data_IF_543508523684
#
_entry.id   IF_543508523684
#
_cell.length_a   1.000
_cell.length_b   1.000
_cell.length_c   1.000
_cell.angle_alpha   90.00
_cell.angle_beta   90.00
_cell.angle_gamma   90.00
#
_symmetry.space_group_name_H-M   'P 1'
#
loop_
_entity.id
_entity.type
_entity.pdbx_description
1 polymer ?
#
# COMPACT_ATOMS: atom_id res chain seq x y z
N UNK A 1 -3.26 -3.27 16.61
CA UNK A 1 -2.21 -2.56 17.00
C UNK A 1 -0.85 -3.55 17.49
N UNK A 2 -0.34 -3.42 16.22
CA UNK A 2 1.41 -4.15 16.73
C UNK A 2 1.58 -3.22 18.01
N UNK A 3 2.10 -3.80 18.67
CA UNK A 3 3.08 -3.04 19.81
C UNK A 3 4.53 -3.10 19.02
N UNK A 4 5.63 -1.95 18.40
CA UNK A 4 6.69 -1.89 18.11
C UNK A 4 7.63 -2.63 17.95
N UNK A 5 7.52 -4.05 17.94
CA UNK A 5 8.30 -4.84 17.40
C UNK A 5 8.24 -5.54 15.84
N UNK A 6 9.05 -5.47 15.00
CA UNK A 6 8.72 -5.70 13.65
C UNK A 6 8.52 -7.45 13.47
N UNK A 7 7.25 -7.38 12.98
CA UNK A 7 6.69 -8.64 13.02
C UNK A 7 7.50 -9.92 12.73
N UNK A 8 8.06 -10.72 13.93
CA UNK A 8 8.94 -11.97 13.14
C UNK A 8 8.50 -12.76 12.08
N UNK A 9 9.32 -13.15 11.59
CA UNK A 9 8.58 -14.38 10.39
C UNK A 9 7.53 -14.89 10.28
N UNK A 10 7.56 -15.51 11.66
CA UNK A 10 6.60 -16.38 12.26
C UNK A 10 5.42 -15.83 12.28
N UNK A 11 5.48 -14.31 12.94
CA UNK A 11 3.94 -13.93 13.00
C UNK A 11 3.18 -13.43 11.55
N UNK A 12 4.21 -13.43 10.68
CA UNK A 12 3.74 -12.75 9.25
C UNK A 12 3.02 -14.09 8.52
N UNK A 13 3.67 -15.32 8.60
CA UNK A 13 3.80 -16.80 8.37
C UNK A 13 2.03 -16.99 9.06
N UNK A 14 2.06 -16.76 9.89
CA UNK A 14 0.27 -16.96 11.10
C UNK A 14 -0.79 -16.04 10.42
N UNK A 15 -0.38 -14.98 9.73
CA UNK A 15 -0.93 -14.43 9.34
C UNK A 15 -1.50 -14.50 8.08
N UNK A 16 -0.53 -14.70 7.16
CA UNK A 16 -1.21 -15.27 5.91
C UNK A 16 -1.70 -16.35 6.01
N UNK A 17 -1.68 -17.84 6.80
CA UNK A 17 -2.23 -18.98 7.00
C UNK A 17 -3.50 -18.35 7.04
N UNK A 18 -3.92 -17.65 8.07
CA UNK A 18 -4.95 -17.90 8.56
C UNK A 18 -5.93 -16.71 7.48
N UNK A 19 -5.33 -15.86 7.06
CA UNK A 19 -6.07 -15.19 5.44
C UNK A 19 -6.17 -16.07 4.39
N UNK A 20 -5.23 -17.00 4.04
CA UNK A 20 -5.44 -17.93 3.36
C UNK A 20 -6.94 -18.97 3.49
N UNK A 21 -6.63 -19.40 4.66
CA UNK A 21 -7.93 -20.36 5.14
C UNK A 21 -8.64 -19.81 5.24
N UNK A 22 -9.17 -18.13 5.72
CA UNK A 22 -10.18 -17.60 5.65
C UNK A 22 -10.95 -16.87 4.77
N UNK A 23 -9.66 -16.93 3.60
CA UNK A 23 -10.06 -16.51 2.09
C UNK A 23 -10.70 -17.61 1.06
N UNK A 24 -10.38 -18.85 1.35
CA UNK A 24 -10.61 -20.20 1.00
C UNK A 24 -12.01 -20.62 1.20
N UNK A 25 -12.94 -20.16 1.71
CA UNK A 25 -14.26 -19.66 2.05
C UNK A 25 -15.18 -18.84 0.98
N UNK A 26 -14.36 -18.23 -0.01
CA UNK A 26 -14.89 -17.10 -0.76
C UNK A 26 -13.83 -17.49 -2.05
N UNK A 27 -13.98 -18.57 -2.08
CA UNK A 27 -12.88 -19.55 -3.26
C UNK A 27 -11.92 -18.46 -3.92
N UNK A 28 -10.85 -17.42 -3.00
CA UNK A 28 -9.88 -16.63 -3.13
C UNK A 28 -9.24 -17.40 -3.97
N UNK A 29 -8.25 -17.56 -5.32
CA UNK A 29 -7.46 -18.03 -5.85
C UNK A 29 -6.05 -17.37 -6.29
N UNK A 30 -6.50 -15.51 -6.56
CA UNK A 30 -5.42 -14.76 -6.75
C UNK A 30 -6.08 -13.29 -6.40
N UNK A 31 -4.62 -12.87 -5.69
CA UNK A 31 -4.63 -11.70 -5.28
C UNK A 31 -3.87 -10.99 -5.69
N UNK A 32 -4.01 -9.45 -5.43
CA UNK A 32 -2.55 -8.29 -5.82
C UNK A 32 -2.59 -8.12 -4.38
N UNK A 33 -0.70 -8.36 -3.95
CA UNK A 33 -0.05 -7.44 -3.12
C UNK A 33 1.08 -6.67 -3.52
N UNK A 34 0.60 -5.41 -2.53
CA UNK A 34 1.38 -3.88 -2.48
C UNK A 34 2.03 -3.63 -1.33
N UNK A 35 2.89 -2.93 -1.35
CA UNK A 35 3.74 -2.53 0.05
C UNK A 35 4.02 -1.32 -0.04
N UNK A 36 4.46 -0.65 1.45
CA UNK A 36 5.14 0.65 0.98
C UNK A 36 6.73 0.96 1.26
N UNK A 37 7.01 1.57 1.37
CA UNK A 37 8.55 2.04 1.14
C UNK A 37 9.44 2.03 2.36
N UNK A 38 8.47 1.36 3.67
CA UNK A 38 9.40 0.98 5.01
C UNK A 38 10.40 -0.23 4.91
N UNK A 39 11.39 0.28 5.95
CA UNK A 39 12.65 -0.99 6.06
C UNK A 39 11.82 -2.35 6.10
N UNK A 40 10.85 -2.32 7.12
CA UNK A 40 10.30 -3.93 7.07
C UNK A 40 9.45 -4.62 6.07
N UNK A 41 9.28 -3.58 4.91
CA UNK A 41 7.92 -3.99 4.37
C UNK A 41 8.38 -4.82 3.32
N UNK A 42 9.77 -5.28 2.32
CA UNK A 42 10.43 -6.04 2.03
C UNK A 42 10.57 -7.52 2.21
N UNK A 43 10.91 -7.60 3.45
CA UNK A 43 10.89 -8.73 4.55
C UNK A 43 9.26 -9.06 4.73
N UNK A 44 8.72 -8.61 5.11
CA UNK A 44 7.10 -8.75 5.41
C UNK A 44 6.31 -9.26 4.48
N UNK A 45 6.81 -8.95 2.99
CA UNK A 45 6.15 -9.13 1.68
C UNK A 45 6.79 -10.57 1.36
N UNK A 46 8.01 -11.10 1.04
CA UNK A 46 8.33 -12.25 1.09
C UNK A 46 7.97 -13.31 2.03
N UNK A 47 8.08 -13.06 3.76
CA UNK A 47 7.79 -13.52 3.89
C UNK A 47 5.94 -14.24 3.92
N UNK A 48 4.91 -13.24 3.83
CA UNK A 48 3.49 -13.02 3.51
C UNK A 48 3.35 -14.11 2.21
N UNK A 49 4.05 -13.40 1.00
CA UNK A 49 4.03 -14.21 -0.56
C UNK A 49 4.29 -15.61 -0.32
N UNK A 50 5.76 -15.87 0.49
CA UNK A 50 5.94 -17.42 0.01
C UNK A 50 4.81 -18.00 0.72
N UNK A 51 4.45 -18.09 2.22
CA UNK A 51 3.53 -18.47 2.43
C UNK A 51 2.19 -19.14 2.05
N UNK A 52 1.64 -17.90 1.04
CA UNK A 52 0.12 -17.83 0.55
C UNK A 52 0.42 -18.53 -0.51
N UNK A 53 1.65 -18.40 -1.48
CA UNK A 53 2.00 -19.03 -2.60
C UNK A 53 2.26 -20.74 -2.01
N UNK A 54 2.37 -21.09 -0.72
CA UNK A 54 2.30 -22.50 -0.37
C UNK A 54 1.18 -22.93 0.31
N UNK A 55 -0.07 -22.40 0.04
CA UNK A 55 -1.18 -22.10 0.17
C UNK A 55 -2.17 -22.22 -0.83
N UNK A 56 -1.69 -22.30 -2.34
CA UNK A 56 -2.28 -21.86 -4.07
C UNK A 56 -2.48 -21.03 -4.70
N UNK A 57 -2.50 -19.69 -3.80
CA UNK A 57 -2.81 -18.55 -3.91
C UNK A 57 -1.82 -18.09 -5.12
N UNK A 58 -2.59 -17.19 -6.01
CA UNK A 58 -1.21 -16.59 -7.05
C UNK A 58 -1.53 -15.00 -7.06
N UNK A 59 -0.08 -14.65 -6.55
CA UNK A 59 0.01 -13.26 -6.61
C UNK A 59 0.45 -12.80 -7.37
N UNK A 60 -0.35 -11.27 -7.55
CA UNK A 60 0.31 -10.35 -8.52
C UNK A 60 0.99 -9.18 -6.99
N UNK A 61 2.31 -9.22 -7.82
CA UNK A 61 3.10 -8.13 -7.20
C UNK A 61 3.11 -6.89 -7.77
N UNK A 62 2.47 -5.90 -6.92
CA UNK A 62 2.36 -4.60 -7.67
C UNK A 62 3.46 -3.83 -7.59
N UNK A 63 4.12 -4.36 -6.07
CA UNK A 63 5.45 -3.33 -5.63
C UNK A 63 5.16 -2.09 -4.80
N UNK A 64 6.01 -1.67 -5.12
CA UNK A 64 6.33 -0.46 -3.82
C UNK A 64 4.89 0.52 -4.70
N UNK A 65 3.90 1.12 -3.89
CA UNK A 65 2.43 1.58 -4.31
C UNK A 65 1.98 2.72 -2.87
N UNK A 66 1.15 3.52 -3.36
CA UNK A 66 0.47 3.45 -2.29
C UNK A 66 -1.10 2.86 -2.29
N UNK A 67 -1.81 2.75 -1.36
CA UNK A 67 -2.64 1.95 -0.73
C UNK A 67 -4.16 2.52 -1.85
N UNK A 68 -4.13 3.89 -2.27
CA UNK A 68 -4.91 3.85 -3.62
C UNK A 68 -4.79 2.89 -4.94
N UNK A 69 -3.37 2.76 -5.63
CA UNK A 69 -2.90 2.47 -6.30
C UNK A 69 -3.56 0.75 -6.30
N UNK A 70 -3.03 -0.02 -4.98
CA UNK A 70 -3.51 -1.26 -4.67
C UNK A 70 -5.09 -1.13 -4.85
N UNK A 71 -5.63 -0.59 -4.48
CA UNK A 71 -7.23 -0.54 -4.17
C UNK A 71 -8.01 -0.26 -6.03
N UNK A 72 -7.04 0.21 -6.48
CA UNK A 72 -7.11 0.64 -8.26
C UNK A 72 -7.08 -1.03 -8.77
N UNK A 73 -6.22 -1.74 -8.11
CA UNK A 73 -5.84 -3.15 -9.05
C UNK A 73 -6.92 -3.60 -8.37
N UNK A 74 -7.55 -3.82 -7.45
CA UNK A 74 -8.77 -4.64 -7.26
C UNK A 74 -9.89 -4.00 -8.58
N UNK A 75 -10.05 -2.98 -8.94
CA UNK A 75 -11.37 -2.70 -9.56
C UNK A 75 -10.61 -3.29 -10.76
N UNK A 76 -9.60 -3.07 -11.50
CA UNK A 76 -8.85 -3.64 -12.71
C UNK A 76 -8.57 -4.76 -13.45
N UNK A 77 -8.29 -5.03 -12.28
CA UNK A 77 -7.75 -6.44 -12.62
C UNK A 77 -8.80 -7.56 -12.49
N UNK A 78 -8.55 -8.81 -13.14
CA UNK A 78 -9.35 -10.02 -12.53
C UNK A 78 -8.49 -10.63 -11.00
N UNK A 79 -8.54 -10.13 -10.33
CA UNK A 79 -8.25 -10.21 -8.51
C UNK A 79 -9.25 -10.74 -7.86
N UNK A 80 -9.28 -11.80 -7.16
CA UNK A 80 -10.21 -12.25 -6.21
C UNK A 80 -10.03 -11.35 -4.52
N UNK A 81 -8.82 -10.32 -4.40
CA UNK A 81 -8.71 -9.41 -3.62
C UNK A 81 -7.17 -9.13 -3.43
N UNK A 82 -7.17 -8.61 -2.16
CA UNK A 82 -5.67 -8.04 -2.28
C UNK A 82 -5.24 -7.71 -1.11
N UNK A 83 -4.06 -7.59 -0.57
CA UNK A 83 -3.00 -6.87 0.80
C UNK A 83 -2.47 -5.86 0.69
N UNK A 84 -2.58 -5.05 1.35
CA UNK A 84 -1.83 -4.06 1.35
C UNK A 84 -0.63 -3.38 2.45
N UNK A 85 0.76 -3.80 2.71
CA UNK A 85 1.65 -3.97 3.53
C UNK A 85 1.68 -2.58 4.05
N UNK A 86 1.71 -1.76 4.86
CA UNK A 86 2.33 -0.31 5.43
C UNK A 86 1.31 -0.37 6.65
N UNK A 87 2.30 0.81 7.60
CA UNK A 87 1.49 1.07 8.64
C UNK A 87 0.70 2.24 8.95
N UNK A 88 0.62 3.03 7.38
CA UNK A 88 0.04 4.22 6.77
C UNK A 88 0.69 5.44 7.90
N UNK A 89 0.53 6.23 8.59
CA UNK A 89 0.71 7.39 9.55
C UNK A 89 1.73 7.08 10.75
N UNK A 90 1.94 6.05 10.74
CA UNK A 90 2.42 5.45 12.03
C UNK A 90 3.98 5.29 11.83
N UNK A 91 5.10 5.20 13.33
CA UNK A 91 6.40 5.19 13.06
C UNK A 91 7.07 4.18 11.98
N UNK A 92 8.50 4.45 11.45
CA UNK A 92 8.83 4.25 10.79
C UNK A 92 9.08 2.36 10.90
N UNK A 93 9.43 2.06 11.89
CA UNK A 93 9.47 0.55 12.95
C UNK A 93 8.12 0.03 13.04
N UNK A 94 7.08 1.05 12.80
CA UNK A 94 5.81 0.02 12.58
C UNK A 94 5.40 -0.46 11.26
N UNK A 95 4.53 -1.53 11.34
CA UNK A 95 3.87 -1.95 9.87
C UNK A 95 2.78 -2.46 10.21
N UNK A 96 1.94 -3.22 9.05
CA UNK A 96 0.40 -3.40 9.25
C UNK A 96 -0.02 -4.08 7.63
N UNK A 97 -1.19 -4.78 7.78
CA UNK A 97 -2.06 -5.18 6.80
C UNK A 97 -3.41 -4.73 6.60
N UNK A 98 -3.41 -3.95 5.05
CA UNK A 98 -4.95 -4.37 4.79
C UNK A 98 -5.42 -5.09 3.78
N UNK A 99 -6.17 -5.83 4.24
CA UNK A 99 -6.74 -6.74 3.64
C UNK A 99 -7.79 -6.82 2.95
N UNK A 100 -8.46 -7.23 1.74
CA UNK A 100 -9.25 -7.26 1.03
C UNK A 100 -9.83 -8.65 0.55
N UNK A 101 -11.07 -8.86 0.32
CA UNK A 101 -11.50 -9.49 -0.37
C UNK A 101 -12.92 -9.27 -1.02
N UNK A 102 -12.39 -10.26 -2.63
CA UNK A 102 -13.78 -9.17 -3.88
C UNK A 102 -13.27 -7.37 -3.65
N UNK A 103 -13.67 -6.74 -3.60
CA UNK A 103 -13.72 -5.41 -3.67
C UNK A 103 -13.56 -4.45 -2.16
N UNK A 104 -13.89 -4.96 -1.21
CA UNK A 104 -14.34 -4.93 0.10
C UNK A 104 -12.99 -5.20 1.39
N UNK A 105 -12.90 -4.27 1.83
CA UNK A 105 -11.47 -4.18 3.25
C UNK A 105 -12.34 -4.88 3.91
N UNK A 106 -11.22 -5.75 5.12
CA UNK A 106 -12.05 -6.99 5.89
C UNK A 106 -12.63 -6.53 7.00
N UNK A 107 -13.86 -6.00 7.52
CA UNK A 107 -14.34 -5.81 8.59
C UNK A 107 -13.63 -6.29 9.79
N UNK A 108 -14.04 -5.32 11.16
CA UNK A 108 -13.59 -5.66 12.39
C UNK A 108 -13.92 -7.24 12.54
N UNK A 109 -15.10 -7.81 12.34
CA UNK A 109 -15.68 -8.70 12.60
C UNK A 109 -14.60 -9.91 12.49
N UNK A 110 -14.39 -9.85 10.49
CA UNK A 110 -13.93 -10.38 9.90
C UNK A 110 -12.03 -11.07 10.65
N UNK A 111 -12.04 -9.79 11.10
CA UNK A 111 -10.07 -9.42 11.48
C UNK A 111 -10.21 -10.65 12.91
N UNK A 112 -11.31 -10.17 13.50
CA UNK A 112 -11.41 -11.11 14.69
C UNK A 112 -11.60 -12.71 14.46
N UNK A 113 -12.72 -13.30 13.04
CA UNK A 113 -12.08 -14.47 12.82
C UNK A 113 -11.04 -14.86 12.30
N UNK A 114 -9.86 -14.12 11.66
CA UNK A 114 -8.54 -14.04 11.24
C UNK A 114 -7.71 -14.74 12.83
N UNK A 115 -8.00 -13.34 13.92
CA UNK A 115 -7.45 -13.80 14.99
C UNK A 115 -7.80 -14.97 15.81
N UNK A 116 -8.60 -15.74 15.56
CA UNK A 116 -9.15 -16.82 16.09
C UNK A 116 -8.46 -17.97 15.21
N UNK A 117 -8.52 -17.74 14.12
CA UNK A 117 -7.59 -19.13 13.06
C UNK A 117 -6.70 -18.94 13.70
N UNK A 118 -5.48 -17.58 14.34
CA UNK A 118 -3.71 -17.62 14.52
C UNK A 118 -3.80 -18.31 15.89
N UNK A 119 -4.67 -18.37 16.23
CA UNK A 119 -4.54 -18.48 18.15
C UNK A 119 -4.50 -19.99 18.12
N UNK A 120 -5.86 -20.48 17.22
CA UNK A 120 -6.19 -22.17 17.27
C UNK A 120 -5.10 -23.14 16.53
N UNK A 121 -4.76 -22.04 15.56
CA UNK A 121 -3.29 -22.62 14.21
C UNK A 121 -4.35 -23.49 13.66
N UNK A 122 -5.77 -23.50 13.30
CA UNK A 122 -6.78 -24.16 12.69
C UNK A 122 -6.76 -23.39 11.24
N UNK A 123 -5.60 -24.34 10.53
CA UNK A 123 -5.49 -23.97 9.17
C UNK A 123 -5.86 -25.01 8.36
N UNK A 124 -6.25 -24.77 6.98
CA UNK A 124 -6.51 -25.91 5.83
C UNK A 124 -4.73 -26.16 5.57
N UNK A 125 -5.14 -27.27 4.93
CA UNK A 125 -3.88 -27.81 4.25
C UNK A 125 -3.36 -27.69 2.89
N UNK A 126 -2.66 -26.79 2.36
CA UNK A 126 -2.41 -26.76 1.08
C UNK A 126 -2.17 -28.05 0.40
N UNK A 127 -2.56 -27.90 -0.88
CA UNK A 127 -2.97 -28.93 -1.86
C UNK A 127 -1.78 -29.09 -3.21
N UNK A 128 -1.82 -27.63 -3.58
CA UNK A 128 -0.86 -27.22 -4.76
C UNK A 128 -0.54 -25.78 -4.55
N UNK A 129 1.00 -25.42 -5.29
CA UNK A 129 1.52 -24.49 -4.66
C UNK A 129 0.57 -23.41 -5.98
N UNK A 130 0.65 -22.01 -5.38
CA UNK A 130 0.60 -20.63 -6.24
C UNK A 130 1.44 -20.29 -6.91
N UNK A 131 1.41 -19.43 -7.33
CA UNK A 131 2.57 -18.49 -8.44
C UNK A 131 2.54 -17.28 -7.80
N UNK A 132 3.81 -16.08 -8.31
CA UNK A 132 4.03 -14.85 -8.15
C UNK A 132 4.74 -14.43 -9.21
N UNK A 133 3.58 -13.30 -9.68
CA UNK A 133 4.27 -12.42 -10.78
C UNK A 133 4.25 -11.07 -10.74
N UNK A 134 5.09 -9.99 -11.09
CA UNK A 134 4.91 -8.58 -11.24
C UNK A 134 4.23 -8.37 -12.10
N UNK A 135 3.68 -7.25 -11.78
CA UNK A 135 2.52 -6.16 -12.61
C UNK A 135 2.71 -4.60 -11.96
N UNK A 136 3.21 -3.98 -13.08
CA UNK A 136 3.12 -2.26 -13.19
C UNK A 136 1.74 -1.87 -13.40
N UNK A 137 1.47 -0.96 -11.99
CA UNK A 137 -0.39 -0.62 -12.09
C UNK A 137 -0.59 0.66 -11.93
N UNK A 138 1.07 1.39 -11.39
CA UNK A 138 1.41 3.04 -11.48
C UNK A 138 0.84 3.47 -12.90
N UNK A 139 1.19 3.16 -13.87
CA UNK A 139 0.94 4.08 -15.56
C UNK A 139 -0.26 4.06 -15.72
N UNK A 140 -1.24 2.43 -15.41
CA UNK A 140 -2.60 2.25 -15.87
C UNK A 140 -3.31 3.47 -14.65
N UNK A 141 -3.16 3.52 -13.56
CA UNK A 141 -3.39 4.20 -12.82
C UNK A 141 -4.02 5.92 -13.20
N UNK A 142 -2.54 6.23 -13.15
CA UNK A 142 -2.43 7.58 -13.82
C UNK A 142 -3.05 7.90 -14.74
N UNK A 143 -3.17 6.53 -16.18
CA UNK A 143 -4.23 7.43 -17.19
C UNK A 143 -5.35 7.00 -17.18
N UNK A 144 -5.71 6.00 -16.44
CA UNK A 144 -7.31 6.33 -15.61
C UNK A 144 -7.83 7.75 -15.09
N UNK A 145 -6.68 8.19 -13.96
CA UNK A 145 -6.72 9.91 -13.15
C UNK A 145 -7.03 10.52 -13.77
N UNK A 146 -6.36 11.05 -15.99
CA UNK A 146 -6.44 11.89 -16.28
C UNK A 146 -6.96 11.60 -17.46
N UNK A 147 -7.90 10.18 -17.30
CA UNK A 147 -9.48 10.28 -18.36
C UNK A 147 -10.90 10.67 -17.15
N UNK A 148 -10.70 11.28 -15.67
CA UNK A 148 -11.42 11.00 -15.09
C UNK A 148 -11.40 12.68 -14.33
N UNK A 149 -10.04 13.22 -14.44
CA UNK A 149 -9.82 14.80 -14.39
C UNK A 149 -9.77 15.44 -15.07
N UNK A 150 -10.37 16.53 -15.30
CA UNK A 150 -9.74 18.27 -16.65
C UNK A 150 -9.50 18.94 -15.51
N UNK A 151 -8.42 19.85 -15.49
CA UNK A 151 -8.11 20.97 -15.14
C UNK A 151 -8.15 22.25 -16.36
N UNK A 152 -8.81 23.31 -16.21
CA UNK A 152 -9.35 24.33 -16.81
C UNK A 152 -8.49 25.02 -17.30
N UNK A 153 -7.22 25.62 -16.09
CA UNK A 153 -6.36 26.42 -15.93
C UNK A 153 -4.85 25.59 -15.24
N UNK A 154 -3.64 26.49 -16.04
CA UNK A 154 -2.60 25.57 -15.34
C UNK A 154 -2.48 26.29 -14.05
N UNK A 155 -2.06 24.91 -13.01
CA UNK A 155 -2.07 25.04 -11.22
C UNK A 155 -0.52 25.08 -11.13
N UNK A 156 -0.09 25.72 -10.47
CA UNK A 156 1.20 25.80 -9.72
C UNK A 156 1.10 25.40 -8.33
N UNK A 157 1.79 23.95 -8.21
CA UNK A 157 1.41 23.22 -6.89
C UNK A 157 2.69 23.12 -6.49
N UNK A 158 2.51 23.26 -5.06
CA UNK A 158 3.19 22.50 -4.18
C UNK A 158 3.07 21.58 -3.23
N UNK A 159 3.46 20.31 -3.13
CA UNK A 159 3.63 18.79 -3.10
C UNK A 159 4.77 18.21 -1.84
N UNK A 160 4.39 17.83 -0.78
CA UNK A 160 5.54 17.39 -0.11
C UNK A 160 5.27 15.57 0.20
N UNK A 161 5.73 14.84 -0.39
CA UNK A 161 5.61 13.25 -0.46
C UNK A 161 6.12 12.88 0.58
N UNK A 162 6.67 13.23 1.67
CA UNK A 162 7.58 12.87 3.20
C UNK A 162 7.86 11.55 3.05
N UNK A 163 8.84 11.68 1.41
CA UNK A 163 9.87 10.33 1.52
C UNK A 163 9.18 8.89 1.22
N UNK A 164 7.47 9.12 0.93
CA UNK A 164 6.55 7.82 0.98
C UNK A 164 6.63 7.49 -0.29
N UNK A 165 5.44 6.22 -1.12
CA UNK A 165 6.35 5.93 -2.26
C UNK A 165 5.02 6.83 -2.90
N UNK A 166 4.42 7.95 -2.64
CA UNK A 166 3.54 8.82 -3.50
C UNK A 166 4.77 9.79 -4.67
N UNK A 167 5.83 9.85 -4.08
CA UNK A 167 7.48 10.40 -5.03
C UNK A 167 7.64 9.76 -6.22
N UNK A 168 7.28 8.41 -6.39
CA UNK A 168 7.46 7.82 -7.67
C UNK A 168 6.91 8.10 -8.56
N UNK A 169 5.79 8.43 -8.36
CA UNK A 169 4.30 8.76 -9.83
C UNK A 169 3.91 10.31 -9.41
N UNK A 170 4.24 10.90 -8.15
CA UNK A 170 3.08 12.00 -7.96
C UNK A 170 3.55 13.57 -9.34
N UNK A 171 4.68 13.42 -9.71
CA UNK A 171 5.10 14.45 -10.71
C UNK A 171 4.71 14.06 -12.28
N UNK A 172 4.67 12.73 -12.82
CA UNK A 172 3.77 12.15 -13.37
C UNK A 172 2.48 12.32 -13.52
N UNK A 173 1.64 12.31 -12.23
CA UNK A 173 0.14 12.33 -12.54
C UNK A 173 0.31 13.95 -12.99
N UNK A 174 0.38 14.97 -11.91
CA UNK A 174 0.50 16.36 -12.12
C UNK A 174 0.84 16.92 -13.35
N UNK A 175 1.97 16.53 -13.84
CA UNK A 175 2.18 16.96 -15.38
C UNK A 175 1.36 16.69 -16.53
N UNK A 176 0.81 15.53 -16.29
CA UNK A 176 -0.40 15.16 -17.50
C UNK A 176 -1.51 15.65 -16.87
N UNK A 177 -1.61 16.03 -15.89
CA UNK A 177 -3.23 16.99 -15.46
C UNK A 177 -2.88 18.49 -16.00
N UNK A 178 -1.61 18.73 -16.14
CA UNK A 178 -1.22 20.23 -16.93
C UNK A 178 -0.61 21.21 -15.99
N UNK A 179 -0.55 20.56 -14.82
CA UNK A 179 0.02 21.54 -13.67
C UNK A 179 1.27 21.58 -13.64
N UNK A 180 2.10 22.80 -12.97
CA UNK A 180 3.28 23.44 -12.54
C UNK A 180 3.95 22.75 -11.03
N UNK A 181 4.39 21.14 -10.94
CA UNK A 181 4.97 20.81 -9.80
C UNK A 181 5.86 21.13 -9.06
N UNK A 182 5.96 21.54 -7.51
CA UNK A 182 7.34 21.86 -6.82
C UNK A 182 7.23 20.95 -5.75
N UNK A 183 8.24 19.49 -6.02
CA UNK A 183 7.64 18.88 -5.03
C UNK A 183 8.79 18.62 -4.05
N UNK A 184 8.63 18.46 -2.64
CA UNK A 184 9.65 18.34 -1.64
C UNK A 184 9.64 16.65 -0.90
N UNK A 185 10.89 16.17 -0.72
CA UNK A 185 10.62 14.91 -0.42
C UNK A 185 10.42 13.39 -1.27
N UNK A 186 10.84 14.00 -2.79
CA UNK A 186 10.25 13.14 -3.28
C UNK A 186 10.82 11.55 -3.35
N UNK A 187 12.05 11.07 -3.21
CA UNK A 187 12.19 9.95 -3.04
C UNK A 187 11.61 9.23 -1.81
N UNK A 188 11.08 8.28 -2.14
CA UNK A 188 10.88 6.91 -0.84
C UNK A 188 12.20 6.61 -0.21
N UNK A 189 11.48 7.20 1.39
CA UNK A 189 12.70 6.66 2.13
C UNK A 189 11.95 6.03 3.73
N UNK A 190 11.99 4.91 4.28
CA UNK A 190 11.33 4.03 4.68
C UNK A 190 11.60 4.66 6.56
N UNK A 191 12.80 5.28 6.40
CA UNK A 191 13.22 6.06 7.57
C UNK A 191 12.54 7.66 7.56
N UNK A 192 11.69 8.02 6.84
CA UNK A 192 11.38 9.43 6.71
C UNK A 192 12.26 10.21 7.01
N UNK A 193 13.27 10.89 6.76
CA UNK A 193 14.32 11.85 7.59
C UNK A 193 14.22 13.09 7.80
N UNK A 194 13.19 13.68 6.69
CA UNK A 194 12.67 14.99 6.44
C UNK A 194 11.51 15.54 7.89
N UNK A 195 10.88 14.18 8.17
CA UNK A 195 9.25 14.79 9.10
C UNK A 195 8.78 13.55 9.06
N UNK A 196 8.31 12.80 10.29
CA UNK A 196 6.87 11.64 10.12
C UNK A 196 5.97 12.37 9.67
N UNK A 197 5.09 11.11 8.24
CA UNK A 197 4.63 11.07 7.30
C UNK A 197 3.28 11.29 7.76
N UNK A 198 2.73 12.21 8.81
CA UNK A 198 1.92 12.31 9.59
C UNK A 198 1.12 14.04 8.96
N UNK A 199 0.13 13.95 7.94
CA UNK A 199 0.24 15.33 7.43
C UNK A 199 -1.33 16.28 8.63
N UNK A 200 -1.26 15.53 9.90
CA UNK A 200 -2.53 16.12 10.62
C UNK A 200 -1.48 16.71 11.68
N UNK A 201 0.06 16.85 11.91
CA UNK A 201 0.68 17.27 12.97
C UNK A 201 1.64 18.49 11.87
N UNK A 202 0.24 19.78 12.49
CA UNK A 202 1.03 21.08 11.83
C UNK A 202 2.63 21.45 11.04
N UNK A 203 3.41 20.87 12.69
CA UNK A 203 5.17 20.99 12.06
C UNK A 203 5.46 20.31 10.83
N UNK A 204 4.81 19.07 10.70
CA UNK A 204 5.03 18.13 9.18
C UNK A 204 4.68 18.98 8.26
N UNK A 205 3.94 20.08 7.89
CA UNK A 205 3.82 20.56 6.98
C UNK A 205 4.80 22.66 6.70
N UNK A 206 5.40 22.51 7.92
CA UNK A 206 6.26 23.65 7.48
C UNK A 206 6.86 23.75 6.15
N UNK A 207 7.99 22.85 6.00
CA UNK A 207 8.47 23.28 4.51
C UNK A 207 7.55 23.45 2.97
N UNK A 208 6.19 22.64 3.12
CA UNK A 208 5.30 22.64 2.12
C UNK A 208 4.75 24.48 2.46
N UNK A 209 4.09 24.63 3.74
CA UNK A 209 4.14 25.86 3.43
C UNK A 209 4.88 27.17 3.08
N UNK A 210 6.41 26.80 4.00
CA UNK A 210 7.34 27.57 3.37
C UNK A 210 7.36 27.74 1.87
N UNK A 211 7.60 26.53 1.12
CA UNK A 211 7.46 26.62 -0.65
C UNK A 211 6.67 27.08 -1.40
N UNK A 212 5.43 26.96 -0.62
CA UNK A 212 3.83 28.08 -1.16
C UNK A 212 4.33 29.02 -1.27
N UNK A 213 4.49 29.85 -0.29
CA UNK A 213 4.80 31.28 0.14
C UNK A 213 6.11 31.87 -0.75
N UNK A 214 7.18 31.03 -0.73
CA UNK A 214 8.66 31.29 -1.39
C UNK A 214 7.80 30.98 -3.08
N UNK A 215 7.65 30.42 -3.86
CA UNK A 215 7.87 30.29 -4.94
C UNK A 215 6.04 30.87 -5.13
N UNK A 216 5.05 31.60 -4.36
CA UNK A 216 4.00 31.91 -4.73
C UNK A 216 3.27 31.45 -5.35
N UNK A 217 2.76 30.05 -4.51
CA UNK A 217 2.18 28.72 -5.67
C UNK A 217 0.80 28.97 -5.25
N UNK A 218 -0.16 28.50 -6.43
CA UNK A 218 -1.53 28.62 -6.16
C UNK A 218 -2.22 28.01 -5.19
N UNK A 219 -1.40 26.43 -4.89
CA UNK A 219 -1.77 25.66 -3.81
C UNK A 219 -0.44 24.57 -3.20
N UNK A 220 -1.10 23.93 -2.19
CA UNK A 220 -0.01 23.54 -1.43
C UNK A 220 -0.73 21.93 -0.50
#
# INVERSE_FOLDING_TARGET
RGLGDVYKRQDVSNIASAFATYSDKFNVKKICVGRDCRLSSERIFNALTDKLIDYGLSIFDVGIVTTPVLYFSLFTMDVDGGIMITASHNPPDYNGFKASIGKNVLSSNQIQELKILIRKKDYIIPTEKGSIEKIYMIDNDIDDLNKRISISKKIRVGIDCANTPIGLFVNKVFKKLGCESYILFEEPDGNFPNHHPDPSIESNLSSLKDLVLEKKLDIG
#
